data_IF_604695194061
#
_entry.id   IF_604695194061
#
_cell.length_a   1.000
_cell.length_b   1.000
_cell.length_c   1.000
_cell.angle_alpha   90.00
_cell.angle_beta   90.00
_cell.angle_gamma   90.00
#
_symmetry.space_group_name_H-M   'P 1'
#
loop_
_entity.id
_entity.type
_entity.pdbx_description
1 polymer ?
#
# COMPACT_ATOMS: atom_id res chain seq x y z
N UNK A 1 16.39 28.16 -16.86
CA UNK A 1 16.15 27.46 -15.98
C UNK A 1 14.33 27.72 -16.56
N UNK A 2 13.99 27.41 -17.81
CA UNK A 2 12.94 27.46 -18.18
C UNK A 2 12.42 26.78 -19.28
N UNK A 3 13.21 25.18 -19.43
CA UNK A 3 13.01 24.82 -21.18
C UNK A 3 12.77 23.29 -20.93
N UNK A 4 12.73 22.69 -19.92
CA UNK A 4 12.64 21.44 -19.57
C UNK A 4 11.07 21.36 -19.10
N UNK A 5 10.14 22.39 -19.19
CA UNK A 5 8.39 21.74 -18.51
C UNK A 5 7.78 20.62 -19.79
N UNK A 6 8.25 21.30 -20.93
CA UNK A 6 7.54 20.89 -22.01
C UNK A 6 7.48 20.08 -22.32
N UNK A 7 8.56 19.08 -22.18
CA UNK A 7 8.53 17.79 -22.62
C UNK A 7 8.18 16.59 -21.84
N UNK A 8 7.38 16.79 -20.73
CA UNK A 8 6.61 16.04 -20.10
C UNK A 8 4.93 15.73 -19.97
N UNK A 9 4.76 16.85 -20.83
CA UNK A 9 3.17 16.58 -21.10
C UNK A 9 3.14 15.60 -22.23
N UNK A 10 3.48 14.28 -22.22
CA UNK A 10 2.88 12.83 -22.82
C UNK A 10 1.45 13.69 -23.71
N UNK A 11 0.94 13.70 -24.89
CA UNK A 11 -0.51 13.98 -24.93
C UNK A 11 -1.08 12.46 -24.71
N UNK A 12 -2.19 13.16 -23.75
CA UNK A 12 -3.38 12.31 -23.84
C UNK A 12 -3.75 11.20 -24.77
N UNK A 13 -3.32 10.35 -24.91
CA UNK A 13 -3.57 9.29 -26.48
C UNK A 13 -5.26 9.68 -26.19
N UNK A 14 -5.48 10.24 -26.78
CA UNK A 14 -7.29 10.21 -26.61
C UNK A 14 -7.91 9.18 -27.52
N UNK A 15 -8.35 8.26 -27.33
CA UNK A 15 -8.88 7.04 -28.00
C UNK A 15 -9.53 7.28 -28.98
N UNK A 16 -9.36 7.13 -30.11
CA UNK A 16 -10.20 7.88 -31.80
C UNK A 16 -11.80 7.47 -31.48
N UNK A 17 -12.48 7.93 -31.76
CA UNK A 17 -13.87 7.75 -32.25
C UNK A 17 -14.27 6.61 -32.92
N UNK A 18 -15.16 5.41 -32.72
CA UNK A 18 -15.95 4.43 -33.92
C UNK A 18 -17.27 4.92 -34.18
N UNK A 19 -17.68 4.84 -35.41
CA UNK A 19 -18.77 4.39 -35.77
C UNK A 19 -19.29 3.42 -36.12
N UNK A 20 -20.48 2.84 -36.25
CA UNK A 20 -21.23 1.95 -36.40
C UNK A 20 -21.89 1.34 -37.86
N UNK A 21 -21.66 1.05 -38.58
CA UNK A 21 -22.08 0.70 -40.14
C UNK A 21 -23.08 0.32 -39.83
N UNK A 22 -24.50 0.87 -40.41
CA UNK A 22 -26.05 0.90 -40.31
C UNK A 22 -26.13 -0.51 -40.92
N UNK A 23 -25.52 -1.15 -42.37
CA UNK A 23 -25.61 -2.04 -43.05
C UNK A 23 -24.89 -3.40 -42.53
N UNK A 24 -24.11 -4.00 -41.98
CA UNK A 24 -23.32 -4.29 -41.34
C UNK A 24 -22.44 -4.64 -40.06
N UNK A 25 -23.11 -3.39 -39.09
CA UNK A 25 -22.93 -3.53 -37.81
C UNK A 25 -21.18 -3.29 -37.47
N UNK A 26 -20.22 -2.78 -38.71
CA UNK A 26 -18.99 -3.10 -38.34
C UNK A 26 -18.12 -1.61 -37.87
N UNK A 27 -17.59 -1.32 -36.80
CA UNK A 27 -17.07 -0.41 -36.34
C UNK A 27 -15.67 0.16 -37.00
N UNK A 28 -16.30 1.33 -37.50
CA UNK A 28 -15.32 1.91 -38.12
C UNK A 28 -14.01 3.38 -37.18
N UNK A 29 -13.31 3.45 -37.72
CA UNK A 29 -12.82 4.95 -37.01
C UNK A 29 -13.64 5.93 -38.05
N UNK A 30 -13.62 7.24 -36.89
CA UNK A 30 -14.41 8.20 -37.21
C UNK A 30 -14.44 9.16 -38.97
N UNK A 31 -12.92 9.32 -38.85
CA UNK A 31 -12.71 9.41 -40.14
C UNK A 31 -12.83 8.73 -41.26
N UNK A 32 -12.79 7.28 -41.51
CA UNK A 32 -13.54 6.98 -42.58
C UNK A 32 -14.92 7.50 -43.07
N UNK A 33 -14.98 7.67 -44.60
CA UNK A 33 -16.26 7.76 -44.94
C UNK A 33 -17.36 6.56 -45.66
N UNK A 34 -16.45 5.69 -45.77
CA UNK A 34 -16.72 4.48 -46.16
C UNK A 34 -17.08 3.31 -45.39
N UNK A 35 -17.59 2.34 -44.92
CA UNK A 35 -17.04 1.11 -44.32
C UNK A 35 -16.09 0.37 -44.79
N UNK A 36 -15.51 0.15 -43.90
CA UNK A 36 -14.02 -0.81 -44.04
C UNK A 36 -14.58 -2.13 -44.77
N UNK A 37 -15.94 -2.69 -44.57
CA UNK A 37 -15.89 -3.80 -44.48
C UNK A 37 -16.79 -4.20 -45.92
N UNK A 38 -17.89 -3.44 -45.84
CA UNK A 38 -19.08 -3.51 -46.92
C UNK A 38 -19.03 -2.43 -47.65
N UNK A 39 -17.80 -1.14 -47.45
CA UNK A 39 -18.03 -0.39 -48.63
C UNK A 39 -19.16 0.83 -48.71
N UNK A 40 -19.96 0.62 -47.78
CA UNK A 40 -21.60 1.98 -47.78
C UNK A 40 -20.51 2.70 -46.92
N UNK A 41 -21.55 4.13 -47.00
CA UNK A 41 -20.97 5.45 -47.20
C UNK A 41 -21.95 5.45 -45.43
N UNK A 42 -21.14 6.51 -44.86
CA UNK A 42 -21.48 6.53 -43.52
C UNK A 42 -22.08 8.17 -43.63
N UNK A 43 -23.89 7.70 -43.09
CA UNK A 43 -24.65 8.45 -43.22
C UNK A 43 -24.36 9.48 -42.19
N UNK A 44 -26.03 10.51 -42.24
CA UNK A 44 -25.31 11.46 -41.36
C UNK A 44 -25.33 11.41 -40.15
N UNK A 45 -26.50 10.18 -40.08
CA UNK A 45 -27.17 10.08 -38.36
C UNK A 45 -26.20 8.49 -37.94
N UNK A 46 -25.19 8.70 -38.01
CA UNK A 46 -24.39 7.02 -37.86
C UNK A 46 -24.36 6.75 -35.98
N UNK A 47 -24.51 5.86 -35.80
CA UNK A 47 -24.41 5.47 -34.15
C UNK A 47 -22.55 5.76 -33.80
N UNK A 48 -22.35 6.15 -33.37
CA UNK A 48 -20.83 6.17 -32.83
C UNK A 48 -20.43 5.76 -31.34
N UNK A 49 -19.64 5.35 -30.85
CA UNK A 49 -19.33 4.45 -29.67
C UNK A 49 -18.71 5.62 -28.94
N UNK A 50 -18.83 6.42 -28.34
CA UNK A 50 -17.61 7.16 -27.39
C UNK A 50 -17.00 5.61 -25.78
N UNK A 51 -16.25 5.56 -26.35
CA UNK A 51 -15.24 4.65 -25.60
C UNK A 51 -14.92 5.15 -23.79
N UNK A 52 -15.52 6.52 -23.97
CA UNK A 52 -14.90 7.28 -22.62
C UNK A 52 -16.36 7.41 -21.68
N UNK A 53 -17.50 7.10 -22.48
CA UNK A 53 -18.79 7.57 -22.03
C UNK A 53 -19.68 6.78 -21.49
N UNK A 54 -18.96 4.95 -21.54
CA UNK A 54 -20.13 3.71 -21.18
C UNK A 54 -19.94 4.01 -19.90
N UNK A 55 -19.38 3.99 -18.52
CA UNK A 55 -19.71 3.53 -17.57
C UNK A 55 -19.96 4.57 -16.65
N UNK A 56 -19.66 5.90 -16.80
CA UNK A 56 -19.57 7.22 -16.27
C UNK A 56 -21.20 7.62 -16.51
N UNK A 57 -21.36 7.67 -18.04
CA UNK A 57 -22.72 7.91 -18.55
C UNK A 57 -23.74 7.42 -17.77
N UNK A 58 -23.84 6.15 -17.41
CA UNK A 58 -24.48 4.40 -16.63
C UNK A 58 -24.56 5.17 -15.59
N UNK A 59 -23.78 5.35 -14.94
CA UNK A 59 -23.95 6.17 -13.51
C UNK A 59 -24.90 6.95 -13.26
N UNK A 60 -24.63 8.37 -13.63
CA UNK A 60 -24.92 9.44 -14.05
C UNK A 60 -26.85 9.24 -14.22
N UNK A 61 -26.95 8.30 -14.72
CA UNK A 61 -28.43 7.80 -15.59
C UNK A 61 -29.41 6.68 -14.46
N UNK A 62 -28.85 6.73 -13.10
CA UNK A 62 -29.04 6.50 -11.92
C UNK A 62 -30.24 7.72 -11.38
N UNK A 63 -31.85 7.17 -11.83
CA UNK A 63 -32.31 7.35 -10.99
C UNK A 63 -32.02 8.14 -9.37
N UNK A 64 -32.90 9.06 -9.06
CA UNK A 64 -32.62 9.45 -7.39
C UNK A 64 -32.54 8.34 -6.45
N UNK A 65 -33.21 7.44 -6.65
CA UNK A 65 -32.90 5.93 -5.83
C UNK A 65 -31.72 5.63 -5.97
N UNK A 66 -30.80 5.50 -6.56
CA UNK A 66 -29.58 4.81 -6.77
C UNK A 66 -28.51 5.51 -6.65
N UNK A 67 -28.68 7.15 -6.86
CA UNK A 67 -28.00 7.47 -6.31
C UNK A 67 -27.43 7.60 -4.50
N UNK A 68 -28.89 7.59 -3.46
CA UNK A 68 -29.24 6.95 -2.56
C UNK A 68 -28.46 6.03 -2.39
N UNK A 69 -28.55 4.41 -2.82
CA UNK A 69 -27.63 3.56 -2.72
C UNK A 69 -26.25 3.62 -2.53
N UNK A 70 -25.66 4.88 -3.84
CA UNK A 70 -24.02 5.05 -3.54
C UNK A 70 -24.15 5.64 -2.44
N UNK A 71 -24.40 6.53 -1.89
CA UNK A 71 -23.72 7.37 -1.10
C UNK A 71 -23.89 6.40 0.52
N UNK A 72 -25.14 5.68 0.45
CA UNK A 72 -25.30 4.79 1.55
C UNK A 72 -24.23 3.75 1.81
N UNK A 73 -23.36 3.25 0.47
CA UNK A 73 -22.64 2.87 0.34
C UNK A 73 -21.19 2.82 0.62
N UNK A 74 -21.07 4.28 0.24
CA UNK A 74 -20.24 5.32 0.39
C UNK A 74 -19.63 5.78 1.76
N UNK A 75 -20.85 6.03 2.24
CA UNK A 75 -20.89 6.28 3.88
C UNK A 75 -20.45 4.61 4.77
N UNK A 76 -20.84 3.55 4.16
CA UNK A 76 -20.80 2.50 4.90
C UNK A 76 -19.56 1.72 4.71
N UNK A 77 -18.94 1.88 3.44
CA UNK A 77 -17.44 1.93 3.39
C UNK A 77 -15.93 2.58 4.15
N UNK A 78 -16.53 3.76 4.54
CA UNK A 78 -16.19 4.90 5.08
C UNK A 78 -15.90 4.49 6.66
N UNK A 79 -16.81 3.98 7.10
CA UNK A 79 -16.72 3.47 8.32
C UNK A 79 -16.70 1.79 8.58
N UNK A 80 -16.76 1.17 7.95
CA UNK A 80 -16.93 -0.39 7.74
C UNK A 80 -14.47 -0.63 7.32
N UNK A 81 -14.17 0.58 7.11
CA UNK A 81 -13.03 0.27 6.21
C UNK A 81 -12.13 0.36 7.58
N UNK A 82 -12.20 1.71 8.49
CA UNK A 82 -11.30 1.39 9.68
C UNK A 82 -11.60 0.66 10.60
N UNK A 83 -13.01 -0.04 10.84
CA UNK A 83 -13.06 -1.01 11.73
C UNK A 83 -12.69 -2.90 11.24
N UNK A 84 -12.45 -2.94 9.53
CA UNK A 84 -12.15 -4.35 9.10
C UNK A 84 -10.21 -3.91 8.87
N UNK A 85 -9.93 -2.54 8.73
CA UNK A 85 -8.30 -2.53 9.03
C UNK A 85 -7.90 -2.76 10.79
N UNK A 86 -8.54 -2.29 11.58
CA UNK A 86 -8.20 -2.47 13.00
C UNK A 86 -8.27 -3.77 13.32
N UNK A 87 -9.10 -5.10 12.92
CA UNK A 87 -9.62 -6.05 12.70
C UNK A 87 -8.54 -6.96 11.84
N UNK A 88 -8.21 -6.38 10.64
CA UNK A 88 -6.64 -7.35 10.04
C UNK A 88 -5.87 -7.05 10.85
N UNK A 89 -5.17 -6.13 11.15
CA UNK A 89 -4.08 -5.48 12.06
C UNK A 89 -4.19 -6.24 13.25
N UNK A 90 -5.13 -6.58 13.89
CA UNK A 90 -5.48 -7.63 14.96
C UNK A 90 -5.12 -8.95 14.95
N UNK A 91 -5.85 -9.94 13.93
CA UNK A 91 -6.18 -10.92 13.61
C UNK A 91 -5.23 -11.47 12.17
N UNK A 92 -4.68 -10.78 11.75
CA UNK A 92 -3.87 -11.38 10.86
C UNK A 92 -2.13 -10.95 10.92
N UNK A 93 -1.58 -12.01 11.41
CA UNK A 93 0.01 -11.97 11.92
C UNK A 93 0.87 -11.53 10.10
N UNK A 94 1.53 -10.37 10.55
CA UNK A 94 2.37 -9.59 9.77
C UNK A 94 2.02 -8.49 8.43
N UNK A 95 0.25 -8.89 8.64
CA UNK A 95 0.09 -7.67 8.04
C UNK A 95 0.10 -6.16 8.08
N UNK A 96 0.12 -6.18 9.46
CA UNK A 96 0.99 -4.48 9.70
C UNK A 96 2.59 -4.33 8.97
N UNK A 97 3.02 -5.35 9.39
CA UNK A 97 4.24 -5.52 8.94
C UNK A 97 4.42 -4.91 7.43
N UNK A 98 3.15 -5.87 6.46
CA UNK A 98 3.25 -5.54 4.92
C UNK A 98 2.93 -3.89 4.97
N UNK A 99 1.92 -3.54 5.23
CA UNK A 99 1.50 -2.56 5.24
C UNK A 99 2.51 -1.20 5.54
N UNK A 100 3.27 -1.17 6.88
CA UNK A 100 4.32 -0.51 7.09
C UNK A 100 5.44 -0.73 5.90
N UNK A 101 5.55 -2.05 5.65
CA UNK A 101 6.63 -2.06 4.68
C UNK A 101 6.59 -0.98 3.27
N UNK A 102 5.29 -1.48 3.06
CA UNK A 102 4.43 -0.32 1.59
C UNK A 102 4.98 1.08 2.15
N UNK A 103 4.04 1.67 3.50
CA UNK A 103 4.72 2.89 3.46
C UNK A 103 5.54 3.36 3.64
N UNK A 104 6.57 2.47 4.50
CA UNK A 104 8.11 3.00 4.69
C UNK A 104 8.76 3.14 3.27
N UNK A 105 8.25 2.19 1.76
CA UNK A 105 9.54 2.42 1.09
C UNK A 105 8.60 3.64 0.47
N UNK A 106 7.57 4.03 0.10
CA UNK A 106 7.32 5.69 -0.21
C UNK A 106 7.49 7.01 0.53
N UNK A 107 7.32 6.13 2.43
CA UNK A 107 8.16 7.29 2.51
C UNK A 107 9.95 7.66 2.85
N UNK A 108 10.45 6.20 1.99
CA UNK A 108 11.61 6.22 2.59
C UNK A 108 11.93 7.27 0.59
N UNK A 109 11.85 6.73 -0.08
CA UNK A 109 11.34 7.54 -1.52
C UNK A 109 11.38 8.99 -1.47
N UNK A 110 10.36 9.68 -0.52
CA UNK A 110 10.19 10.56 -0.52
C UNK A 110 11.03 11.35 0.82
N UNK A 111 11.49 10.71 1.54
CA UNK A 111 12.74 11.32 2.64
C UNK A 111 14.00 11.23 1.67
N UNK A 112 14.53 10.46 0.83
CA UNK A 112 15.81 10.37 0.20
C UNK A 112 15.94 11.74 -1.23
N UNK A 113 14.58 11.98 -1.45
CA UNK A 113 14.34 13.09 -2.32
C UNK A 113 14.08 14.37 -1.78
N UNK A 114 14.18 14.37 -0.28
CA UNK A 114 13.82 15.53 0.39
C UNK A 114 15.03 16.68 0.63
N UNK A 115 14.58 18.34 0.22
CA UNK A 115 15.85 19.20 0.01
C UNK A 115 16.56 19.54 1.73
N UNK A 116 15.31 19.04 2.63
CA UNK A 116 16.15 19.01 3.87
C UNK A 116 17.34 17.80 4.34
N UNK A 117 17.53 17.21 3.41
CA UNK A 117 19.03 16.44 3.55
C UNK A 117 19.13 15.39 4.58
N UNK A 118 19.74 15.39 5.88
CA UNK A 118 19.91 14.31 6.58
C UNK A 118 18.82 14.51 7.70
N UNK A 119 18.64 15.66 8.34
CA UNK A 119 17.24 15.46 8.97
C UNK A 119 16.10 14.72 8.49
N UNK A 120 15.51 14.96 7.11
CA UNK A 120 14.73 14.36 6.56
C UNK A 120 14.93 12.70 7.10
N UNK A 121 16.16 11.99 6.56
CA UNK A 121 16.23 10.96 6.87
C UNK A 121 16.07 10.39 8.34
N UNK A 122 16.85 11.33 9.16
CA UNK A 122 16.67 10.77 10.22
C UNK A 122 14.91 10.74 10.87
N UNK A 123 14.22 11.63 10.63
CA UNK A 123 13.05 11.98 11.12
C UNK A 123 12.04 10.76 10.71
N UNK A 124 12.74 10.07 9.46
CA UNK A 124 12.19 9.52 9.23
C UNK A 124 12.31 7.86 9.33
N UNK A 125 13.81 7.47 9.83
CA UNK A 125 14.51 6.53 10.63
C UNK A 125 13.25 6.68 11.75
N UNK A 126 13.39 7.41 12.51
CA UNK A 126 13.03 7.42 13.62
C UNK A 126 11.31 7.27 13.87
N UNK A 127 10.83 8.06 12.69
CA UNK A 127 8.99 7.74 12.67
C UNK A 127 8.60 5.98 12.45
N UNK A 128 9.24 5.86 11.14
CA UNK A 128 9.18 4.64 10.98
C UNK A 128 9.47 3.70 11.53
N UNK A 129 10.37 3.01 12.84
CA UNK A 129 10.58 2.81 14.05
C UNK A 129 9.83 2.61 14.76
N UNK A 130 9.33 3.83 15.47
CA UNK A 130 8.54 3.94 16.53
C UNK A 130 6.92 3.74 16.11
N UNK A 131 6.19 4.05 14.79
CA UNK A 131 5.30 3.23 14.53
C UNK A 131 5.63 1.54 13.65
N UNK A 132 6.71 1.28 13.77
CA UNK A 132 6.65 -0.27 13.54
C UNK A 132 6.77 -0.71 14.98
N UNK A 133 7.16 -0.43 16.11
CA UNK A 133 6.93 -0.83 17.50
C UNK A 133 5.22 -0.65 17.79
N UNK A 134 4.93 0.29 17.45
CA UNK A 134 2.78 1.18 17.93
C UNK A 134 2.43 -0.04 17.25
N UNK A 135 2.15 -0.32 15.94
CA UNK A 135 1.64 -1.14 14.87
C UNK A 135 1.81 -2.67 15.14
N UNK A 136 2.72 -2.68 14.69
CA UNK A 136 3.20 -4.57 14.88
C UNK A 136 3.14 -5.30 16.27
N UNK A 137 2.02 -5.31 17.35
CA UNK A 137 2.08 -6.04 18.28
C UNK A 137 1.80 -7.35 17.84
N UNK A 138 1.58 -7.75 16.75
CA UNK A 138 1.43 -9.18 16.70
C UNK A 138 2.98 -9.72 16.57
N UNK A 139 3.35 -9.07 15.42
CA UNK A 139 4.25 -9.78 14.72
C UNK A 139 4.33 -10.20 13.68
N UNK A 140 5.62 -10.79 13.23
CA UNK A 140 5.32 -11.75 11.88
C UNK A 140 6.37 -13.28 12.40
N UNK A 141 5.95 -13.90 12.15
CA UNK A 141 7.05 -15.51 12.26
C UNK A 141 8.75 -15.44 12.22
N UNK A 142 8.45 -14.22 10.82
CA UNK A 142 9.99 -13.81 10.72
C UNK A 142 10.73 -12.63 11.39
N UNK A 143 9.74 -12.02 12.02
CA UNK A 143 10.30 -11.01 12.69
C UNK A 143 10.42 -11.35 14.18
N UNK A 144 9.51 -12.74 14.66
CA UNK A 144 10.00 -13.27 16.07
C UNK A 144 11.09 -13.88 15.90
N UNK A 145 12.23 -14.36 15.13
CA UNK A 145 13.36 -15.40 14.69
C UNK A 145 14.34 -14.80 16.05
N UNK A 146 14.78 -13.10 16.17
CA UNK A 146 15.35 -12.66 16.71
C UNK A 146 15.44 -13.11 18.20
N UNK A 147 14.41 -13.49 18.99
CA UNK A 147 14.03 -13.89 20.08
C UNK A 147 14.25 -15.11 20.73
N UNK A 148 14.84 -15.77 19.64
CA UNK A 148 15.19 -17.26 19.97
C UNK A 148 17.03 -17.20 20.04
N UNK A 149 17.72 -15.72 19.96
CA UNK A 149 19.13 -15.48 20.33
C UNK A 149 18.92 -14.80 21.71
N UNK A 150 17.80 -14.61 22.58
CA UNK A 150 17.95 -14.22 23.63
C UNK A 150 17.82 -15.13 24.42
N UNK A 151 17.07 -16.37 24.66
CA UNK A 151 16.96 -17.66 25.11
C UNK A 151 18.62 -19.02 25.09
N UNK A 152 18.50 -19.15 26.39
CA UNK A 152 19.59 -19.90 26.47
C UNK A 152 20.27 -21.38 25.58
N UNK A 153 21.25 -21.52 25.44
CA UNK A 153 21.22 -23.33 24.65
C UNK A 153 19.97 -24.34 25.48
N UNK A 154 19.48 -25.08 24.77
CA UNK A 154 19.09 -25.85 24.98
C UNK A 154 17.29 -25.62 25.60
N UNK A 155 16.89 -24.84 25.02
CA UNK A 155 15.52 -23.42 25.49
C UNK A 155 14.94 -23.20 24.00
N UNK A 156 13.76 -23.46 24.22
CA UNK A 156 13.43 -22.70 22.92
C UNK A 156 12.15 -21.41 23.37
N UNK A 157 12.07 -20.54 22.34
CA UNK A 157 10.99 -19.36 22.58
C UNK A 157 9.78 -19.80 22.26
N UNK A 158 8.79 -19.81 22.92
CA UNK A 158 7.44 -19.89 22.86
C UNK A 158 7.02 -18.54 23.14
N UNK A 159 5.66 -18.52 21.95
CA UNK A 159 4.99 -16.94 22.19
C UNK A 159 3.87 -17.55 22.68
N UNK A 160 2.89 -16.69 23.75
CA UNK A 160 1.45 -17.02 24.00
C UNK A 160 0.91 -15.53 24.11
N UNK A 161 -0.35 -15.68 23.86
CA UNK A 161 -0.96 -14.61 24.15
C UNK A 161 -1.97 -14.95 25.26
N UNK A 162 -1.58 -13.73 26.17
CA UNK A 162 -1.92 -13.47 27.42
C UNK A 162 -3.44 -12.84 27.49
N UNK A 163 -4.50 -13.07 27.49
CA UNK A 163 -5.80 -12.61 27.69
C UNK A 163 -5.84 -11.82 29.25
N UNK A 164 -5.74 -10.75 29.13
CA UNK A 164 -6.40 -10.05 30.45
C UNK A 164 -7.48 -8.94 30.43
N UNK A 165 -8.40 -9.31 31.32
CA UNK A 165 -9.35 -7.92 31.61
C UNK A 165 -9.47 -7.24 32.73
N UNK A 166 -8.31 -6.55 32.90
CA UNK A 166 -8.07 -5.59 34.38
C UNK A 166 -9.20 -4.42 34.72
N UNK A 167 -10.15 -4.03 33.51
CA UNK A 167 -11.16 -2.92 33.89
C UNK A 167 -12.57 -4.24 33.49
N UNK A 168 -14.06 -3.87 33.76
CA UNK A 168 -15.20 -4.46 33.34
C UNK A 168 -15.32 -3.85 31.70
N UNK A 169 -15.85 -4.83 30.53
CA UNK A 169 -15.63 -4.26 29.25
C UNK A 169 -14.30 -4.17 28.27
N UNK A 170 -13.31 -4.53 29.27
CA UNK A 170 -11.97 -4.43 29.15
C UNK A 170 -11.49 -5.49 28.60
N UNK A 171 -10.56 -5.58 26.99
CA UNK A 171 -10.01 -7.05 26.85
C UNK A 171 -8.52 -6.51 26.39
N UNK A 172 -7.19 -7.04 27.46
CA UNK A 172 -5.74 -6.50 26.89
C UNK A 172 -4.95 -7.76 26.66
N UNK A 173 -5.10 -7.55 25.25
CA UNK A 173 -4.38 -9.12 24.81
C UNK A 173 -2.90 -8.76 24.25
N UNK A 174 -1.83 -9.27 25.71
CA UNK A 174 -0.72 -9.06 25.25
C UNK A 174 0.69 -10.28 24.77
N UNK A 175 1.13 -9.71 24.21
CA UNK A 175 2.00 -11.23 23.89
C UNK A 175 3.29 -11.48 24.71
N UNK A 176 3.47 -12.35 25.08
CA UNK A 176 4.08 -12.92 25.94
C UNK A 176 5.57 -13.80 25.50
N UNK A 177 6.82 -13.58 25.48
CA UNK A 177 8.05 -14.21 24.94
C UNK A 177 8.23 -14.86 26.14
N UNK A 178 8.50 -16.56 25.92
CA UNK A 178 8.63 -17.38 27.01
C UNK A 178 9.86 -18.27 26.39
N UNK A 179 10.91 -18.14 27.07
CA UNK A 179 12.30 -19.53 26.76
C UNK A 179 11.97 -20.47 27.67
N UNK A 180 11.43 -21.76 26.64
CA UNK A 180 10.68 -23.03 27.58
C UNK A 180 12.02 -24.22 26.89
N UNK A 181 12.25 -24.82 27.91
CA UNK A 181 13.02 -26.16 28.23
C UNK A 181 12.63 -27.38 27.28
N UNK A 182 12.96 -28.43 27.22
CA UNK A 182 12.39 -29.08 26.15
C UNK A 182 11.27 -30.52 26.48
N UNK A 183 11.27 -30.03 27.88
CA UNK A 183 9.93 -30.96 28.13
C UNK A 183 8.38 -29.62 28.45
N UNK A 184 8.45 -28.28 27.53
CA UNK A 184 7.38 -27.36 27.51
C UNK A 184 7.66 -26.79 29.26
N UNK A 185 8.46 -26.52 30.19
CA UNK A 185 8.71 -26.15 31.33
C UNK A 185 9.15 -24.46 31.11
N UNK A 186 8.41 -23.39 31.33
CA UNK A 186 9.02 -22.30 31.42
C UNK A 186 10.46 -21.95 32.19
N UNK A 187 11.46 -21.77 31.42
CA UNK A 187 12.72 -21.48 32.60
C UNK A 187 12.57 -19.67 32.42
N UNK A 188 12.82 -19.34 31.81
CA UNK A 188 12.25 -17.67 31.87
C UNK A 188 11.27 -16.41 30.89
N UNK A 189 10.69 -15.87 31.56
CA UNK A 189 10.21 -14.62 30.70
C UNK A 189 11.50 -13.52 29.76
N UNK A 190 11.31 -13.33 28.41
CA UNK A 190 11.78 -12.27 27.86
C UNK A 190 10.43 -10.89 28.27
N UNK A 191 11.06 -10.10 29.14
CA UNK A 191 10.85 -8.52 29.49
C UNK A 191 10.57 -7.71 28.48
N UNK A 192 9.05 -7.54 28.35
CA UNK A 192 8.40 -6.43 27.62
C UNK A 192 9.57 -4.74 26.96
N UNK A 193 10.47 -4.58 28.00
CA UNK A 193 11.28 -3.64 27.51
C UNK A 193 12.50 -4.26 26.09
N UNK A 194 12.95 -5.24 26.64
CA UNK A 194 13.77 -6.51 25.94
C UNK A 194 12.73 -6.34 24.48
N UNK A 195 11.68 -7.06 24.45
CA UNK A 195 10.78 -7.31 23.31
C UNK A 195 10.80 -6.22 22.53
N UNK A 196 10.68 -5.00 23.09
CA UNK A 196 10.53 -3.37 22.74
C UNK A 196 11.56 -2.82 21.87
N UNK A 197 12.41 -3.19 22.63
CA UNK A 197 14.24 -3.15 21.96
C UNK A 197 14.21 -3.85 21.19
N UNK A 198 14.32 -4.66 20.47
CA UNK A 198 14.65 -5.83 19.97
C UNK A 198 13.90 -5.11 18.54
N UNK A 199 12.75 -5.08 18.34
CA UNK A 199 11.55 -4.67 17.45
C UNK A 199 12.08 -3.29 17.08
N UNK A 200 12.19 -2.31 18.18
CA UNK A 200 12.77 -1.08 17.67
C UNK A 200 14.00 -1.22 16.80
N UNK A 201 15.01 -2.35 16.96
CA UNK A 201 15.91 -2.13 16.02
C UNK A 201 16.19 -2.90 14.79
N UNK A 202 15.16 -3.70 14.85
CA UNK A 202 14.53 -4.72 13.36
C UNK A 202 14.03 -2.91 12.58
N UNK A 203 13.08 -2.24 13.55
CA UNK A 203 12.29 -1.40 12.30
C UNK A 203 13.63 -0.02 11.90
N UNK A 204 14.93 -0.11 12.52
CA UNK A 204 15.61 0.94 12.44
C UNK A 204 16.59 0.31 11.25
N UNK A 205 16.93 -0.88 11.14
CA UNK A 205 17.66 -1.57 9.91
C UNK A 205 16.49 -1.79 8.73
N UNK A 206 15.30 -2.22 8.91
CA UNK A 206 14.60 -1.95 7.85
C UNK A 206 14.57 -0.30 7.30
N UNK A 207 14.27 0.66 8.23
CA UNK A 207 14.37 1.71 7.79
C UNK A 207 15.73 2.27 6.99
N UNK A 208 16.89 1.69 7.60
CA UNK A 208 18.03 1.87 7.05
C UNK A 208 18.24 1.45 5.76
N UNK A 209 17.86 0.10 5.48
CA UNK A 209 17.73 -0.66 4.42
C UNK A 209 16.92 0.28 3.10
N UNK A 210 15.86 0.13 3.60
CA UNK A 210 15.33 1.14 2.22
C UNK A 210 15.04 2.73 2.20
N UNK A 211 15.80 3.55 3.26
CA UNK A 211 16.69 4.45 2.66
C UNK A 211 18.05 4.12 1.78
N UNK A 212 18.63 3.36 2.00
CA UNK A 212 19.98 2.87 1.18
C UNK A 212 19.77 2.52 -0.17
N UNK A 213 18.98 1.68 0.04
CA UNK A 213 18.21 1.47 -1.45
C UNK A 213 17.80 2.44 -2.56
N UNK A 214 16.82 3.59 -1.77
CA UNK A 214 16.67 4.02 -2.74
C UNK A 214 17.61 5.69 -3.15
N UNK A 215 18.65 5.49 -2.15
CA UNK A 215 19.79 6.91 -1.84
C UNK A 215 20.77 6.13 -2.94
N UNK A 216 20.60 4.63 -3.39
CA UNK A 216 21.22 4.22 -4.07
C UNK A 216 20.80 4.76 -5.40
N UNK A 217 19.63 3.87 -5.89
CA UNK A 217 18.66 4.50 -7.10
C UNK A 217 18.89 5.45 -7.29
N UNK A 218 18.68 6.53 -6.82
CA UNK A 218 18.77 8.13 -7.26
C UNK A 218 20.27 8.34 -7.56
N UNK A 219 21.53 7.96 -6.83
CA UNK A 219 22.48 8.21 -7.50
C UNK A 219 22.79 7.96 -8.59
N UNK A 220 22.38 6.37 -9.00
CA UNK A 220 22.11 5.98 -10.22
C UNK A 220 21.79 6.61 -11.25
N UNK A 221 20.51 7.44 -11.13
CA UNK A 221 19.60 8.03 -12.19
C UNK A 221 20.58 9.39 -12.47
N UNK A 222 21.26 10.10 -11.43
CA UNK A 222 21.99 11.14 -11.74
C UNK A 222 23.51 10.80 -12.22
N UNK A 223 24.38 9.88 -11.92
CA UNK A 223 24.89 9.15 -12.93
C UNK A 223 24.64 8.89 -14.63
N UNK A 224 23.71 8.60 -14.74
CA UNK A 224 22.39 8.57 -16.75
C UNK A 224 22.95 9.50 -16.77
N UNK A 225 22.29 10.51 -16.15
CA UNK A 225 22.04 11.49 -16.63
C UNK A 225 22.23 13.27 -16.23
N UNK A 226 23.68 13.05 -16.16
CA UNK A 226 24.66 14.15 -16.02
C UNK A 226 23.93 15.72 -16.06
N UNK A 227 23.43 16.15 -17.14
CA UNK A 227 22.59 17.35 -17.72
C UNK A 227 21.69 17.54 -16.91
N UNK A 228 21.40 16.72 -16.10
CA UNK A 228 19.87 17.21 -15.15
C UNK A 228 20.11 18.29 -13.64
N UNK A 229 21.58 18.70 -13.91
CA UNK A 229 22.02 18.99 -12.36
C UNK A 229 21.92 20.66 -12.19
#
# INVERSE_FOLDING_TARGET
MQKDLADQIQPLKIKPMKWICHHCDYKNPIELQNCAQCGNSKGPDVKTIDPSASFFQKFLKLGTIGWIFIILLGLAAIILTPILLISALSKIEGFASILLFIGGFFGAKSAARSQFGPPAKAIFIVFFSLMGVAIDQPGNYVYNYPFRFVCAEGTSTERSVQVSHPLPGRTDMTQVFSCVDINGKEKSKISLPQVLGIRFLEYILIAGFLLSFHSWNLKRIQRKNPDNR
#
